data_IF_806611083440
#
_entry.id   IF_806611083440
#
_cell.length_a   1.000
_cell.length_b   1.000
_cell.length_c   1.000
_cell.angle_alpha   90.00
_cell.angle_beta   90.00
_cell.angle_gamma   90.00
#
_symmetry.space_group_name_H-M   'P 1'
#
loop_
_entity.id
_entity.type
_entity.pdbx_description
1 polymer ?
#
# COMPACT_ATOMS: atom_id res chain seq x y z
N UNK A 1 16.66 21.73 -0.64
CA UNK A 1 15.95 20.72 -0.75
C UNK A 1 16.32 19.56 -1.91
N UNK A 2 16.36 18.55 -2.29
CA UNK A 2 16.92 17.33 -2.59
C UNK A 2 15.42 17.24 -3.73
N UNK A 3 15.83 17.40 -4.70
CA UNK A 3 13.67 16.93 -5.32
C UNK A 3 13.16 15.94 -5.36
N UNK A 4 13.54 14.90 -4.74
CA UNK A 4 12.73 14.01 -3.56
C UNK A 4 11.59 14.39 -2.94
N UNK A 5 11.67 15.85 -2.55
CA UNK A 5 10.69 16.20 -1.45
C UNK A 5 9.63 16.94 -2.01
N UNK A 6 9.76 17.42 -3.36
CA UNK A 6 8.72 18.31 -3.88
C UNK A 6 6.92 17.81 -3.79
N UNK A 7 6.24 19.02 -4.31
CA UNK A 7 5.05 18.05 -4.21
C UNK A 7 4.51 17.79 -5.57
N UNK A 8 5.55 18.29 -6.53
CA UNK A 8 5.57 17.55 -7.98
C UNK A 8 5.98 16.03 -8.17
N UNK A 9 7.27 16.13 -7.91
CA UNK A 9 7.63 14.50 -7.13
C UNK A 9 6.90 13.78 -6.80
N UNK A 10 5.80 13.71 -5.49
CA UNK A 10 5.39 13.01 -4.53
C UNK A 10 3.93 12.58 -5.70
N UNK A 11 3.56 13.32 -6.36
CA UNK A 11 2.51 13.23 -7.25
C UNK A 11 2.56 12.47 -8.19
N UNK A 12 3.66 13.03 -9.10
CA UNK A 12 4.16 12.33 -10.52
C UNK A 12 4.88 10.98 -10.63
N UNK A 13 5.84 11.16 -9.45
CA UNK A 13 6.99 10.01 -9.63
C UNK A 13 7.34 9.14 -8.61
N UNK A 14 6.71 9.40 -6.85
CA UNK A 14 6.93 8.76 -5.60
C UNK A 14 6.33 6.83 -6.19
N UNK A 15 7.06 6.04 -6.14
CA UNK A 15 6.32 5.08 -5.58
C UNK A 15 6.29 4.23 -7.29
N UNK A 16 6.73 5.11 -8.34
CA UNK A 16 6.88 4.19 -9.89
C UNK A 16 8.13 3.80 -9.91
N UNK A 17 8.61 2.69 -9.89
CA UNK A 17 9.46 2.09 -10.69
C UNK A 17 9.49 1.94 -12.24
N UNK A 18 9.52 2.39 -13.04
CA UNK A 18 9.27 1.84 -14.67
C UNK A 18 9.99 0.92 -15.33
N UNK A 19 11.39 0.53 -14.19
CA UNK A 19 12.25 -0.40 -14.81
C UNK A 19 11.21 -1.54 -14.31
N UNK A 20 10.87 -2.04 -13.53
CA UNK A 20 9.77 -2.98 -12.98
C UNK A 20 8.89 -3.30 -14.40
N UNK A 21 8.81 -1.96 -14.73
CA UNK A 21 7.14 -2.59 -15.60
C UNK A 21 7.64 -1.73 -16.97
N UNK A 22 8.32 -2.29 -17.33
CA UNK A 22 8.97 -2.03 -18.85
C UNK A 22 9.10 -0.65 -19.56
N UNK A 23 9.35 0.25 -18.87
CA UNK A 23 9.35 1.25 -19.00
C UNK A 23 7.90 2.08 -19.43
N UNK A 24 6.66 1.56 -19.03
CA UNK A 24 5.74 2.15 -19.29
C UNK A 24 5.32 3.31 -18.13
N UNK A 25 4.83 4.50 -19.23
CA UNK A 25 4.97 5.52 -17.96
C UNK A 25 4.11 5.74 -17.13
N UNK A 26 2.95 4.80 -17.50
CA UNK A 26 1.60 4.77 -16.38
C UNK A 26 1.99 3.58 -15.80
N UNK A 27 2.12 3.11 -14.23
CA UNK A 27 2.01 2.25 -14.03
C UNK A 27 1.23 1.44 -14.03
N UNK A 28 0.83 0.00 -14.74
CA UNK A 28 0.26 -0.47 -14.67
C UNK A 28 -0.60 -1.29 -13.50
N UNK A 29 -2.11 -1.82 -14.20
CA UNK A 29 -3.21 -2.10 -12.86
C UNK A 29 -3.07 -3.54 -12.82
N UNK A 30 -2.50 -3.70 -11.61
CA UNK A 30 -2.81 -4.82 -11.05
C UNK A 30 -4.03 -5.86 -10.63
N UNK A 31 -5.19 -5.60 -11.39
CA UNK A 31 -6.58 -6.15 -11.15
C UNK A 31 -6.47 -7.77 -10.94
N UNK A 32 -5.63 -8.51 -9.99
CA UNK A 32 -5.84 -9.25 -9.90
C UNK A 32 -6.24 -9.49 -8.31
N UNK A 33 -6.71 -11.03 -7.77
CA UNK A 33 -6.95 -11.19 -6.11
C UNK A 33 -5.13 -12.14 -5.61
N UNK A 34 -5.49 -12.69 -6.45
CA UNK A 34 -4.09 -13.77 -5.94
C UNK A 34 -2.53 -13.33 -6.75
N UNK A 35 -1.54 -13.94 -6.19
CA UNK A 35 -0.24 -13.73 -7.02
C UNK A 35 0.37 -14.93 -6.58
N UNK A 36 0.84 -15.39 -7.76
CA UNK A 36 2.00 -16.69 -8.44
C UNK A 36 3.17 -16.59 -6.97
N UNK A 37 3.32 -17.89 -6.79
CA UNK A 37 4.80 -18.30 -5.99
C UNK A 37 5.20 -19.63 -7.13
N UNK A 38 6.72 -19.45 -7.08
CA UNK A 38 7.50 -20.36 -7.68
C UNK A 38 7.28 -21.91 -6.72
N UNK A 39 7.21 -21.77 -5.50
CA UNK A 39 7.19 -22.90 -4.99
C UNK A 39 6.53 -22.67 -3.80
N UNK A 40 6.24 -23.85 -2.95
CA UNK A 40 5.25 -23.70 -1.75
C UNK A 40 6.19 -23.00 -0.60
N UNK A 41 7.10 -23.12 -0.66
CA UNK A 41 8.09 -22.60 0.77
C UNK A 41 8.12 -21.17 0.19
N UNK A 42 8.57 -19.93 -0.73
CA UNK A 42 8.36 -19.35 -1.28
C UNK A 42 6.90 -18.77 -0.75
N UNK A 43 6.15 -19.12 -0.80
CA UNK A 43 4.57 -19.08 -0.39
C UNK A 43 4.46 -18.93 1.05
N UNK A 44 4.93 -19.98 1.14
CA UNK A 44 5.32 -19.91 2.78
C UNK A 44 5.75 -18.58 3.59
N UNK A 45 7.08 -18.78 3.16
CA UNK A 45 7.72 -16.98 3.34
C UNK A 45 7.14 -15.64 2.82
N UNK A 46 6.47 -15.46 2.07
CA UNK A 46 5.71 -14.36 1.67
C UNK A 46 4.92 -14.20 2.57
N UNK A 47 4.15 -15.24 3.00
CA UNK A 47 2.63 -15.47 3.50
C UNK A 47 3.39 -14.66 5.42
N UNK A 48 4.36 -14.90 5.96
CA UNK A 48 4.89 -14.37 7.42
C UNK A 48 4.26 -12.51 7.30
N UNK A 49 4.80 -12.09 5.95
CA UNK A 49 4.52 -10.44 6.01
C UNK A 49 3.75 -10.42 5.10
N UNK A 50 2.59 -10.37 4.62
CA UNK A 50 1.55 -9.87 3.94
C UNK A 50 1.75 -8.43 3.45
N UNK A 51 2.49 -7.66 4.30
CA UNK A 51 2.44 -6.29 3.47
C UNK A 51 3.91 -6.18 2.73
N UNK A 52 4.61 -6.53 3.28
CA UNK A 52 6.14 -7.24 2.72
C UNK A 52 6.28 -7.27 1.41
N UNK A 53 4.99 -8.11 0.41
CA UNK A 53 5.17 -8.93 -0.55
C UNK A 53 3.64 -9.43 -1.04
N UNK A 54 3.29 -8.80 -2.29
CA UNK A 54 1.97 -8.95 -2.88
C UNK A 54 1.71 -10.61 -2.79
N UNK A 55 0.92 -11.12 -1.55
CA UNK A 55 0.14 -12.55 -1.55
C UNK A 55 -1.27 -12.49 -1.97
N UNK A 56 -1.90 -11.15 -1.13
CA UNK A 56 -3.17 -11.24 -1.58
C UNK A 56 -3.93 -10.10 -1.65
N UNK A 57 -4.57 -9.34 -2.48
CA UNK A 57 -5.17 -8.05 -2.50
C UNK A 57 -5.60 -7.78 -1.27
N UNK A 58 -6.40 -7.97 -0.82
CA UNK A 58 -7.16 -7.65 0.21
C UNK A 58 -5.60 -6.74 1.62
N UNK A 59 -4.46 -7.64 1.12
CA UNK A 59 -3.56 -7.09 2.11
C UNK A 59 -2.90 -6.12 1.27
N UNK A 60 -2.03 -6.71 0.30
CA UNK A 60 -0.95 -5.49 -0.38
C UNK A 60 -1.61 -6.13 -1.96
N UNK A 61 -1.16 -5.19 -2.61
CA UNK A 61 -1.57 -4.93 -3.94
C UNK A 61 -0.58 -3.89 -4.90
N UNK A 62 0.11 -4.40 -5.68
CA UNK A 62 1.26 -3.06 -6.33
C UNK A 62 1.27 -1.89 -6.92
N UNK A 63 -0.56 -1.90 -7.41
CA UNK A 63 -1.06 -0.51 -7.46
C UNK A 63 -1.21 0.33 -6.31
N UNK A 64 -2.10 -0.22 -5.74
CA UNK A 64 -2.48 0.40 -4.11
C UNK A 64 -1.32 0.85 -3.27
N UNK A 65 0.02 -0.20 -3.42
CA UNK A 65 0.97 0.22 -2.52
C UNK A 65 1.83 1.44 -3.10
N UNK A 66 1.99 1.85 -4.85
CA UNK A 66 1.77 3.09 -5.20
C UNK A 66 1.27 4.37 -4.75
N UNK A 67 0.17 4.34 -4.22
CA UNK A 67 -0.78 5.15 -3.71
C UNK A 67 -0.70 5.58 -2.01
N UNK A 68 -0.64 4.68 -1.51
CA UNK A 68 0.26 4.11 -0.35
C UNK A 68 1.12 5.26 0.11
N UNK A 69 2.10 5.14 -1.05
CA UNK A 69 3.40 5.89 -0.10
C UNK A 69 3.32 6.81 -0.72
N UNK A 70 2.48 7.48 -1.73
CA UNK A 70 2.19 8.85 -2.29
C UNK A 70 1.05 9.87 -1.31
N UNK A 71 -0.08 9.02 -0.58
CA UNK A 71 -0.58 9.50 0.34
C UNK A 71 0.60 9.51 1.71
N UNK A 72 1.07 8.75 2.10
CA UNK A 72 2.18 8.54 3.27
C UNK A 72 3.32 9.83 3.68
N UNK A 73 3.66 10.01 1.92
CA UNK A 73 4.45 11.34 1.93
C UNK A 73 3.89 12.86 1.98
N UNK A 74 2.79 12.76 1.04
CA UNK A 74 1.49 14.03 1.30
C UNK A 74 1.42 14.34 2.93
N UNK A 75 0.66 13.22 3.54
CA UNK A 75 0.70 13.79 5.06
C UNK A 75 1.82 13.86 5.71
N UNK A 76 3.15 13.08 5.34
CA UNK A 76 4.53 13.34 6.34
C UNK A 76 4.19 11.99 7.06
N UNK A 77 4.20 10.92 6.76
CA UNK A 77 3.52 9.86 7.79
C UNK A 77 4.88 8.71 7.13
N UNK A 78 4.91 7.60 8.22
CA UNK A 78 5.92 6.90 7.93
C UNK A 78 5.00 5.77 6.77
N UNK A 79 3.56 5.29 7.12
CA UNK A 79 2.76 4.98 6.30
C UNK A 79 1.49 5.10 5.81
N UNK A 80 0.53 4.30 4.85
CA UNK A 80 -0.83 4.66 5.21
C UNK A 80 -1.71 3.33 4.82
N UNK A 81 -2.71 3.37 4.90
CA UNK A 81 -3.86 2.77 4.50
C UNK A 81 -4.94 2.78 3.13
N UNK A 82 -5.04 1.99 2.44
CA UNK A 82 -6.44 2.00 1.71
C UNK A 82 -7.72 1.26 1.61
N UNK A 83 -8.73 2.04 1.76
CA UNK A 83 -9.84 1.20 2.21
C UNK A 83 -10.56 1.41 1.04
N UNK A 84 -11.88 0.55 0.78
CA UNK A 84 -12.97 0.68 -0.44
C UNK A 84 -13.70 2.10 0.49
N UNK A 85 -13.72 2.36 1.62
CA UNK A 85 -14.99 4.02 1.84
C UNK A 85 -13.86 4.52 2.50
N UNK A 86 -14.27 5.73 2.91
CA UNK A 86 -13.97 6.92 4.22
C UNK A 86 -14.23 5.88 5.29
N UNK A 87 -15.75 5.48 5.32
CA UNK A 87 -16.58 5.19 6.64
C UNK A 87 -15.74 3.36 7.02
N UNK A 88 -15.12 2.97 5.98
CA UNK A 88 -14.13 1.79 6.68
C UNK A 88 -12.72 2.03 6.82
N UNK A 89 -12.06 3.24 6.66
CA UNK A 89 -10.81 3.91 6.93
C UNK A 89 -11.19 4.56 8.63
N UNK A 90 -12.13 5.20 8.58
CA UNK A 90 -12.66 5.12 10.17
C UNK A 90 -12.79 4.06 11.27
N UNK A 91 -13.42 3.44 10.70
CA UNK A 91 -13.88 1.92 11.26
C UNK A 91 -12.74 1.10 11.49
N UNK A 92 -11.73 1.10 10.25
CA UNK A 92 -10.91 0.13 10.73
C UNK A 92 -10.00 0.67 12.15
N UNK A 93 -9.47 2.43 11.69
CA UNK A 93 -8.85 3.19 12.34
C UNK A 93 -9.23 3.18 14.32
N UNK A 94 -10.22 3.33 13.81
CA UNK A 94 -10.99 3.32 15.95
C UNK A 94 -10.64 1.56 16.22
N UNK A 95 -11.33 1.10 15.07
CA UNK A 95 -10.95 -0.22 15.90
C UNK A 95 -9.92 -1.49 16.17
N UNK A 96 -8.77 -0.73 15.57
CA UNK A 96 -7.21 -0.96 16.02
C UNK A 96 -7.09 -0.45 17.45
N UNK A 97 -7.37 0.63 17.66
CA UNK A 97 -7.21 1.39 18.73
C UNK A 97 -7.94 1.03 20.10
N UNK A 98 -9.46 0.50 20.18
CA UNK A 98 -10.48 0.30 20.86
C UNK A 98 -10.35 -1.02 21.33
N UNK A 99 -11.19 -1.44 22.60
CA UNK A 99 -11.91 -2.36 23.19
C UNK A 99 -13.22 -2.22 23.49
N UNK A 100 -13.73 -3.29 24.12
CA UNK A 100 -14.63 -3.10 24.71
C UNK A 100 -14.71 -2.96 26.30
N UNK A 101 -15.41 -1.68 26.79
CA UNK A 101 -15.06 -0.59 28.18
C UNK A 101 -14.30 0.46 27.85
N UNK A 102 -13.93 0.40 26.63
CA UNK A 102 -12.91 1.63 26.25
C UNK A 102 -14.24 2.96 26.20
N UNK A 103 -13.18 4.49 26.02
CA UNK A 103 -14.43 5.75 25.81
C UNK A 103 -13.31 6.12 24.89
N UNK A 104 -13.93 6.79 23.55
CA UNK A 104 -13.61 7.52 22.64
C UNK A 104 -14.35 9.43 23.04
N UNK A 105 -13.42 10.21 23.43
CA UNK A 105 -13.77 11.61 23.27
C UNK A 105 -14.23 12.34 22.34
#
# INVERSE_FOLDING_TARGET
MTDEHTLSFILNHLGEDRESYRGAVTPPIFETSNFAFPTVAAMRAAGQDELATAFYTRGNNPTVEILRRKLAALEGTEDALVFGSGAGAIAAGVLAAVRAGDHVL
#
